data_IF_735322191140
#
_entry.id   IF_735322191140
#
_cell.length_a   1.000
_cell.length_b   1.000
_cell.length_c   1.000
_cell.angle_alpha   90.00
_cell.angle_beta   90.00
_cell.angle_gamma   90.00
#
_symmetry.space_group_name_H-M   'P 1'
#
loop_
_entity.id
_entity.type
_entity.pdbx_description
1 polymer ?
#
# COMPACT_ATOMS: atom_id res chain seq x y z
N UNK A 1 -4.20 27.57 8.92
CA UNK A 1 -4.34 27.46 10.87
C UNK A 1 -3.65 25.93 10.89
N UNK A 2 -2.58 25.75 11.53
CA UNK A 2 -2.24 24.45 12.33
C UNK A 2 -3.18 24.29 13.30
N UNK A 3 -3.36 22.66 13.26
CA UNK A 3 -4.35 21.87 13.42
C UNK A 3 -3.84 21.71 15.26
N UNK A 4 -4.91 22.26 16.13
CA UNK A 4 -4.40 21.95 17.94
C UNK A 4 -4.80 21.00 18.18
N UNK A 5 -3.77 20.40 18.27
CA UNK A 5 -3.91 18.84 18.57
C UNK A 5 -4.13 18.12 20.06
N UNK A 6 -3.51 19.26 21.12
CA UNK A 6 -3.83 19.49 22.46
C UNK A 6 -4.84 19.62 22.75
N UNK A 7 -5.85 20.64 22.18
CA UNK A 7 -7.13 21.20 22.12
C UNK A 7 -8.03 19.84 21.98
N UNK A 8 -7.56 19.18 20.97
CA UNK A 8 -8.81 18.07 20.13
C UNK A 8 -8.22 16.70 21.16
N UNK A 9 -7.25 16.14 21.61
CA UNK A 9 -7.26 15.39 22.42
C UNK A 9 -8.02 15.93 23.41
N UNK A 10 -8.11 16.63 24.25
CA UNK A 10 -8.59 17.43 25.50
C UNK A 10 -10.51 17.28 25.04
N UNK A 11 -10.77 17.79 23.93
CA UNK A 11 -12.47 17.63 23.39
C UNK A 11 -12.97 16.51 23.55
N UNK A 12 -11.83 15.67 22.61
CA UNK A 12 -12.17 14.18 22.22
C UNK A 12 -12.44 13.14 23.96
N UNK A 13 -11.97 13.94 25.13
CA UNK A 13 -11.26 13.30 26.44
C UNK A 13 -10.66 12.26 25.89
N UNK A 14 -10.14 11.91 25.29
CA UNK A 14 -8.93 11.13 24.82
C UNK A 14 -7.91 10.73 26.41
N UNK A 15 -7.74 8.96 26.65
CA UNK A 15 -7.39 8.63 27.74
C UNK A 15 -5.77 8.16 27.65
N UNK A 16 -5.75 7.67 26.12
CA UNK A 16 -4.52 6.96 25.45
C UNK A 16 -4.25 7.32 24.53
N UNK A 17 -3.05 7.12 23.96
CA UNK A 17 -2.58 7.94 22.44
C UNK A 17 -1.79 6.55 21.74
N UNK A 18 -2.07 6.21 20.48
CA UNK A 18 -1.63 4.70 19.93
C UNK A 18 -0.50 5.71 18.93
N UNK A 19 0.56 5.58 19.29
CA UNK A 19 2.39 6.31 18.53
C UNK A 19 2.08 5.42 17.40
N UNK A 20 1.90 5.72 16.15
CA UNK A 20 1.81 5.13 15.11
C UNK A 20 3.45 5.15 14.19
N UNK A 21 3.85 4.61 13.39
CA UNK A 21 4.72 4.64 12.66
C UNK A 21 4.97 3.67 11.51
N UNK A 22 4.84 3.71 10.12
CA UNK A 22 4.89 2.46 9.72
C UNK A 22 6.76 1.75 9.03
N UNK A 23 6.63 0.65 9.35
CA UNK A 23 8.12 -0.38 9.22
C UNK A 23 7.53 -0.39 7.55
N UNK A 24 9.16 -1.24 7.16
CA UNK A 24 9.14 -1.42 5.73
C UNK A 24 7.96 -2.21 4.95
N UNK A 25 7.71 -3.37 5.99
CA UNK A 25 6.78 -4.27 5.51
C UNK A 25 5.37 -3.48 5.40
N UNK A 26 4.97 -2.65 5.94
CA UNK A 26 3.67 -1.76 6.15
C UNK A 26 3.03 -2.28 7.18
N UNK A 27 3.76 -2.23 8.62
CA UNK A 27 3.35 -3.29 10.05
C UNK A 27 3.22 -1.67 10.67
N UNK A 28 2.00 -1.62 11.33
CA UNK A 28 2.15 -0.56 12.13
C UNK A 28 2.85 -0.95 13.25
N UNK A 29 4.14 -0.29 13.90
CA UNK A 29 4.79 0.14 15.03
C UNK A 29 4.58 1.32 15.36
N UNK A 30 4.97 1.23 17.04
CA UNK A 30 4.94 2.39 17.93
C UNK A 30 5.04 1.87 19.35
N UNK A 31 4.10 2.48 20.32
CA UNK A 31 3.87 2.52 21.50
C UNK A 31 2.73 3.08 22.04
N UNK A 32 2.22 3.01 22.75
CA UNK A 32 0.99 2.97 23.67
C UNK A 32 1.39 3.94 24.89
N UNK A 33 0.75 4.83 24.80
CA UNK A 33 1.02 6.17 26.12
C UNK A 33 -0.60 6.40 26.66
N UNK A 34 -0.51 6.77 28.50
CA UNK A 34 -1.67 7.92 28.69
C UNK A 34 -1.35 8.81 28.07
N UNK A 35 -2.31 10.01 28.29
CA UNK A 35 -3.13 11.46 27.11
C UNK A 35 -1.57 12.38 27.69
N UNK A 36 -1.99 11.54 28.97
CA UNK A 36 -0.84 12.78 30.09
C UNK A 36 1.19 12.73 29.95
N UNK A 37 1.37 11.13 29.51
CA UNK A 37 2.67 10.84 29.28
C UNK A 37 2.70 11.46 27.62
N UNK A 38 1.96 10.91 26.67
CA UNK A 38 2.23 11.73 25.44
C UNK A 38 2.91 13.04 25.52
N UNK A 39 1.29 13.92 26.64
CA UNK A 39 1.86 15.02 26.30
C UNK A 39 2.63 16.01 26.48
N UNK A 40 3.51 15.33 27.66
CA UNK A 40 5.11 15.53 28.44
C UNK A 40 6.05 15.12 27.08
N UNK A 41 5.78 13.80 26.65
CA UNK A 41 6.69 13.70 26.00
C UNK A 41 7.00 14.23 24.69
N UNK A 42 6.01 15.11 23.93
CA UNK A 42 5.70 15.99 23.08
C UNK A 42 6.12 17.25 22.80
N UNK A 43 6.36 17.75 24.87
CA UNK A 43 6.65 18.79 25.38
C UNK A 43 8.45 18.30 25.83
N UNK A 44 8.66 17.31 25.76
CA UNK A 44 10.44 16.85 25.88
C UNK A 44 11.80 16.43 25.27
N UNK A 45 11.10 16.93 24.33
CA UNK A 45 12.06 16.25 22.68
C UNK A 45 11.04 14.83 21.87
N UNK A 46 10.66 14.59 22.23
CA UNK A 46 9.68 13.28 21.68
C UNK A 46 9.77 11.98 22.25
N UNK A 47 8.88 11.19 21.41
CA UNK A 47 9.23 9.27 22.13
C UNK A 47 10.03 8.92 21.47
N UNK A 48 10.66 8.02 22.15
CA UNK A 48 11.75 7.06 21.58
C UNK A 48 11.19 5.91 20.59
N UNK A 49 12.15 5.34 19.88
CA UNK A 49 11.85 3.70 19.32
C UNK A 49 13.22 3.50 18.91
N UNK A 50 13.45 2.05 19.35
CA UNK A 50 14.79 2.05 18.46
C UNK A 50 15.05 1.95 16.88
N UNK A 51 15.76 2.34 16.15
CA UNK A 51 15.73 2.84 14.78
C UNK A 51 15.73 1.42 13.94
N UNK A 52 16.35 0.18 14.53
CA UNK A 52 16.20 -1.28 13.65
C UNK A 52 14.35 -1.76 13.67
N UNK A 53 13.90 -0.89 14.53
CA UNK A 53 12.32 -1.85 13.91
C UNK A 53 11.78 -1.10 12.74
N UNK A 54 12.32 0.02 12.03
CA UNK A 54 11.93 0.33 10.53
C UNK A 54 12.59 -0.92 9.74
N UNK A 55 13.74 -1.51 9.84
CA UNK A 55 14.13 -2.90 9.40
C UNK A 55 13.67 -4.22 9.46
N UNK A 56 13.09 -4.30 9.98
CA UNK A 56 12.21 -5.46 10.74
C UNK A 56 11.30 -6.57 9.49
N UNK A 57 12.15 -7.79 9.25
CA UNK A 57 11.53 -8.47 8.70
C UNK A 57 9.67 -8.70 8.86
N UNK A 58 8.99 -9.34 8.35
CA UNK A 58 7.83 -9.57 8.47
C UNK A 58 7.65 -10.79 9.50
N UNK A 59 8.66 -11.80 9.63
CA UNK A 59 8.75 -12.47 10.41
C UNK A 59 9.22 -11.71 12.10
N UNK A 60 9.39 -11.04 12.24
CA UNK A 60 9.59 -9.79 13.15
C UNK A 60 11.40 -10.13 13.81
N UNK A 61 12.55 -10.92 12.30
CA UNK A 61 13.40 -11.25 12.50
C UNK A 61 14.20 -9.70 12.63
N UNK A 62 15.57 -9.20 13.12
CA UNK A 62 16.07 -8.14 13.03
C UNK A 62 17.77 -8.82 12.13
N UNK A 63 17.47 -7.88 11.14
CA UNK A 63 18.71 -8.26 10.15
C UNK A 63 20.31 -7.51 9.92
N UNK A 64 20.64 -7.78 9.75
CA UNK A 64 22.20 -6.59 9.69
C UNK A 64 21.88 -6.02 9.02
N UNK A 65 22.74 -4.65 8.62
CA UNK A 65 22.03 -3.86 7.22
C UNK A 65 23.07 -2.82 7.71
N UNK A 66 23.93 -2.48 6.16
CA UNK A 66 24.75 -1.45 6.46
C UNK A 66 24.00 0.06 6.60
N UNK A 67 23.07 0.03 6.60
CA UNK A 67 22.35 1.39 6.67
C UNK A 67 22.00 1.88 8.08
N UNK A 68 21.49 0.36 9.02
CA UNK A 68 21.19 0.68 10.61
C UNK A 68 22.04 0.90 11.55
N UNK A 69 22.36 2.08 12.56
CA UNK A 69 23.15 1.81 13.30
C UNK A 69 23.83 0.53 14.19
N UNK A 70 24.59 -0.05 14.27
CA UNK A 70 25.20 -0.80 14.44
C UNK A 70 25.13 -0.51 16.29
N UNK A 71 24.75 0.17 16.78
CA UNK A 71 24.39 0.40 18.74
C UNK A 71 23.05 0.04 18.70
N UNK A 72 22.17 -0.03 17.47
CA UNK A 72 20.79 0.14 17.62
C UNK A 72 20.25 1.52 18.67
N UNK A 73 20.70 2.28 17.94
CA UNK A 73 20.78 4.15 18.27
C UNK A 73 19.11 4.37 18.45
N UNK A 74 18.24 4.99 19.21
CA UNK A 74 17.21 5.41 19.26
C UNK A 74 16.78 6.84 18.57
N UNK A 75 15.77 6.58 17.61
CA UNK A 75 15.30 7.69 16.42
C UNK A 75 14.14 8.64 17.31
N UNK A 76 13.83 9.53 17.15
CA UNK A 76 12.88 10.69 17.98
C UNK A 76 11.53 10.35 16.92
N UNK A 77 10.35 9.77 17.63
CA UNK A 77 9.01 10.32 17.01
C UNK A 77 8.84 11.46 17.06
N UNK A 78 7.77 12.24 16.11
CA UNK A 78 7.37 13.47 16.56
C UNK A 78 5.90 13.30 15.60
N UNK A 79 4.72 13.47 16.20
CA UNK A 79 3.52 13.38 16.13
C UNK A 79 3.44 14.38 14.57
N UNK A 80 2.67 13.81 13.59
CA UNK A 80 1.82 14.70 12.44
C UNK A 80 0.67 14.90 13.20
N UNK A 81 0.16 16.52 13.57
CA UNK A 81 -0.79 16.87 13.98
C UNK A 81 -1.87 16.55 13.49
N UNK A 82 -1.90 16.42 11.69
CA UNK A 82 -3.02 16.07 10.75
C UNK A 82 -3.54 14.28 10.67
N UNK A 83 -2.68 13.55 11.05
CA UNK A 83 -3.07 11.97 11.58
C UNK A 83 -3.93 11.99 12.52
N UNK A 84 -4.24 12.67 13.55
CA UNK A 84 -5.15 12.46 14.62
C UNK A 84 -6.70 11.72 14.06
N UNK A 85 -6.37 10.54 14.88
CA UNK A 85 -7.83 10.22 14.55
C UNK A 85 -8.25 9.16 15.99
N UNK A 86 -9.52 8.97 15.96
CA UNK A 86 -9.79 8.06 16.90
C UNK A 86 -9.89 6.50 16.40
N UNK A 87 -9.78 5.44 17.28
CA UNK A 87 -9.55 4.41 17.61
C UNK A 87 -10.87 3.71 18.03
N UNK A 88 -12.05 3.47 17.16
CA UNK A 88 -13.26 3.21 17.07
C UNK A 88 -13.77 1.81 18.10
N UNK A 89 -12.90 0.82 18.08
CA UNK A 89 -13.11 -0.52 18.03
C UNK A 89 -12.84 -0.68 19.79
N UNK A 90 -12.18 0.23 20.71
CA UNK A 90 -11.84 0.34 22.17
C UNK A 90 -12.99 0.87 22.92
N UNK A 91 -13.30 0.73 24.04
CA UNK A 91 -14.44 1.26 24.99
C UNK A 91 -13.68 2.27 25.36
N UNK A 92 -12.44 2.54 25.43
CA UNK A 92 -12.00 3.84 26.47
C UNK A 92 -11.62 4.71 25.20
N UNK A 93 -12.02 5.90 25.12
CA UNK A 93 -11.44 6.41 24.45
C UNK A 93 -9.78 6.71 23.98
N UNK A 94 -9.21 6.54 22.90
CA UNK A 94 -8.09 6.28 22.54
C UNK A 94 -7.89 7.19 21.24
N UNK A 95 -7.02 7.74 21.24
CA UNK A 95 -6.77 8.41 19.80
C UNK A 95 -5.12 7.48 19.03
N UNK A 96 -5.25 7.40 17.86
CA UNK A 96 -4.10 7.10 17.15
C UNK A 96 -3.62 8.31 16.23
N UNK A 97 -1.96 8.48 16.16
CA UNK A 97 -1.26 9.53 15.81
C UNK A 97 -0.36 8.69 14.72
N UNK A 98 0.03 9.17 13.48
CA UNK A 98 0.69 9.07 12.81
C UNK A 98 2.50 9.78 13.32
N UNK A 99 3.97 8.94 13.27
CA UNK A 99 4.78 9.95 13.55
C UNK A 99 5.62 9.70 12.42
N UNK A 100 6.49 10.79 11.96
CA UNK A 100 7.81 10.88 11.78
C UNK A 100 9.04 10.48 12.74
N UNK A 101 9.76 10.00 12.30
CA UNK A 101 11.11 9.64 12.49
C UNK A 101 12.16 10.67 12.15
N UNK A 102 13.28 10.88 13.73
CA UNK A 102 14.63 11.62 13.30
C UNK A 102 15.51 11.24 14.12
N UNK A 103 16.65 11.87 13.55
CA UNK A 103 17.41 11.10 14.08
C UNK A 103 18.07 12.45 15.80
N UNK A 104 19.04 12.02 16.36
CA UNK A 104 19.14 13.11 17.13
C UNK A 104 19.67 14.10 16.57
N UNK A 105 19.91 14.93 15.94
CA UNK A 105 20.31 15.93 15.40
C UNK A 105 18.89 16.79 14.21
N UNK A 106 17.83 15.81 14.38
CA UNK A 106 16.73 16.82 13.87
C UNK A 106 16.53 16.97 12.41
N UNK A 107 17.04 15.92 11.79
CA UNK A 107 16.70 15.60 10.51
C UNK A 107 16.21 13.92 10.62
N UNK A 108 14.80 14.15 9.42
CA UNK A 108 13.99 12.84 9.34
C UNK A 108 14.96 11.95 8.63
N UNK A 109 14.93 10.69 9.49
CA UNK A 109 15.19 9.52 9.06
C UNK A 109 14.42 9.11 7.62
N UNK A 110 15.55 8.58 6.34
CA UNK A 110 15.34 8.84 5.10
C UNK A 110 14.75 7.70 4.28
N UNK A 111 14.95 6.63 5.08
CA UNK A 111 14.38 5.17 5.12
C UNK A 111 13.08 4.66 5.28
N UNK A 112 12.67 5.34 6.54
CA UNK A 112 10.68 5.11 6.43
C UNK A 112 10.39 5.58 5.34
N UNK A 113 9.39 4.31 5.32
CA UNK A 113 8.11 4.99 4.52
C UNK A 113 7.39 5.73 3.95
N UNK A 114 6.90 6.39 5.01
CA UNK A 114 6.42 7.76 5.16
C UNK A 114 7.51 8.74 4.75
N UNK A 115 8.55 8.66 5.06
CA UNK A 115 9.51 9.95 4.73
C UNK A 115 9.87 10.16 3.16
N UNK A 116 10.24 8.34 2.50
CA UNK A 116 10.10 7.95 0.98
C UNK A 116 9.33 8.70 0.24
N UNK A 117 7.85 8.71 0.55
CA UNK A 117 6.80 9.62 0.17
C UNK A 117 7.24 10.74 0.18
N UNK A 118 7.19 11.07 1.02
CA UNK A 118 7.80 13.11 1.18
C UNK A 118 8.98 12.95 0.16
N UNK A 119 9.62 12.50 0.36
CA UNK A 119 10.81 12.97 -0.53
C UNK A 119 10.62 12.70 -2.08
N UNK A 120 9.47 11.94 -1.77
CA UNK A 120 9.09 12.16 -3.89
C UNK A 120 7.93 13.20 -3.76
N UNK A 121 7.03 13.49 -2.76
CA UNK A 121 6.05 14.61 -2.99
C UNK A 121 7.14 16.14 -3.02
N UNK A 122 8.62 15.91 -2.65
CA UNK A 122 8.78 17.59 -2.76
C UNK A 122 9.56 17.56 -3.76
N UNK A 123 9.70 16.48 -4.80
CA UNK A 123 10.14 16.86 -6.00
C UNK A 123 9.15 17.23 -7.10
N UNK A 124 7.92 17.19 -6.83
CA UNK A 124 6.41 17.45 -7.82
C UNK A 124 6.44 19.23 -6.84
N UNK A 125 6.48 18.96 -5.36
CA UNK A 125 6.16 20.36 -4.95
C UNK A 125 6.71 21.38 -5.76
N UNK A 126 8.56 20.89 -5.40
CA UNK A 126 9.56 21.95 -6.16
C UNK A 126 9.41 22.39 -7.33
N UNK A 127 8.16 21.51 -8.75
CA UNK A 127 8.22 21.89 -9.66
C UNK A 127 6.67 22.37 -9.98
N UNK A 128 5.96 22.95 -8.62
CA UNK A 128 4.88 23.81 -8.75
C UNK A 128 3.96 22.54 -9.37
N UNK A 129 3.73 21.35 -8.79
CA UNK A 129 3.01 20.10 -8.95
C UNK A 129 2.78 19.82 -7.91
N UNK A 130 1.29 19.13 -7.68
CA UNK A 130 0.76 18.40 -6.83
C UNK A 130 0.35 16.99 -7.50
N UNK A 131 0.34 15.79 -6.87
CA UNK A 131 0.24 14.36 -7.31
C UNK A 131 -1.03 14.27 -6.52
N UNK A 132 -2.44 13.47 -7.25
CA UNK A 132 -3.29 12.88 -6.66
C UNK A 132 -3.38 11.69 -6.94
N UNK A 133 -3.79 11.01 -5.91
CA UNK A 133 -3.87 9.81 -5.94
C UNK A 133 -5.47 9.17 -5.82
N UNK A 134 -6.01 7.51 -5.73
CA UNK A 134 -7.17 6.78 -5.28
C UNK A 134 -6.63 5.78 -5.43
N UNK A 135 -6.10 4.97 -4.03
CA UNK A 135 -6.99 3.74 -4.03
C UNK A 135 -7.56 3.08 -4.24
N UNK A 136 -7.80 1.88 -4.52
CA UNK A 136 -8.69 0.69 -4.60
C UNK A 136 -8.14 -0.55 -3.63
N UNK A 137 -8.76 -1.30 -2.63
CA UNK A 137 -8.21 -2.24 -2.07
C UNK A 137 -8.98 -3.03 -2.03
N UNK A 138 -8.41 -4.31 -2.46
CA UNK A 138 -9.12 -5.85 -1.78
C UNK A 138 -8.86 -6.72 -1.19
N UNK A 139 -9.51 -7.19 -0.28
CA UNK A 139 -9.40 -8.61 0.44
C UNK A 139 -10.12 -9.38 0.84
N UNK A 140 -10.27 -10.57 1.01
CA UNK A 140 -10.81 -11.78 1.52
C UNK A 140 -10.91 -11.22 3.14
N UNK A 141 -12.54 -12.06 3.14
CA UNK A 141 -12.98 -12.18 4.67
C UNK A 141 -12.24 -13.92 4.31
N UNK A 142 -11.85 -14.18 5.65
CA UNK A 142 -11.68 -15.66 6.06
C UNK A 142 -12.00 -16.27 7.83
N UNK A 143 -12.46 -17.42 7.76
CA UNK A 143 -13.05 -18.04 9.04
C UNK A 143 -11.89 -17.95 9.79
N UNK A 144 -11.58 -17.86 11.36
CA UNK A 144 -10.75 -17.99 11.88
C UNK A 144 -10.12 -18.94 12.02
N UNK A 145 -8.63 -19.47 12.21
CA UNK A 145 -7.99 -20.32 11.87
C UNK A 145 -6.86 -20.14 13.06
N UNK A 146 -6.89 -21.38 13.92
CA UNK A 146 -5.53 -21.51 14.92
C UNK A 146 -4.37 -22.17 14.59
N UNK A 147 -4.34 -22.98 13.00
CA UNK A 147 -3.33 -23.47 12.82
C UNK A 147 -3.44 -23.29 11.35
N UNK A 148 -1.85 -22.37 11.29
CA UNK A 148 -1.58 -21.84 9.69
C UNK A 148 -0.99 -23.25 9.00
N UNK A 149 -1.22 -24.81 9.10
CA UNK A 149 -1.46 -25.26 7.90
C UNK A 149 -2.38 -25.70 7.66
N UNK A 150 -3.75 -25.49 8.21
CA UNK A 150 -4.98 -25.66 7.56
C UNK A 150 -4.97 -24.85 6.27
N UNK A 151 -5.80 -25.00 5.16
CA UNK A 151 -5.96 -24.01 4.28
C UNK A 151 -7.64 -23.04 4.65
N UNK A 152 -7.06 -21.77 4.36
CA UNK A 152 -7.86 -20.85 4.77
C UNK A 152 -9.66 -21.38 4.22
N UNK A 153 -10.73 -20.72 4.84
CA UNK A 153 -12.28 -21.22 4.52
C UNK A 153 -12.73 -19.91 4.33
N UNK A 154 -13.40 -19.92 3.87
CA UNK A 154 -14.67 -18.79 3.18
C UNK A 154 -15.53 -18.37 4.47
N UNK A 155 -15.68 -17.67 4.45
CA UNK A 155 -16.69 -17.64 6.22
C UNK A 155 -18.23 -17.87 5.56
N UNK A 156 -18.85 -18.36 6.86
CA UNK A 156 -20.26 -18.40 6.43
C UNK A 156 -20.85 -16.70 7.22
N UNK A 157 -21.72 -16.47 5.53
CA UNK A 157 -22.43 -15.65 5.75
C UNK A 157 -23.93 -16.01 6.55
N UNK A 158 -24.94 -14.63 6.55
CA UNK A 158 -26.13 -14.47 7.36
C UNK A 158 -26.93 -15.24 6.80
N UNK A 159 -27.05 -15.86 4.99
CA UNK A 159 -27.82 -17.27 4.73
C UNK A 159 -27.38 -18.79 5.71
N UNK A 160 -25.97 -18.68 6.34
CA UNK A 160 -26.12 -19.77 6.84
C UNK A 160 -25.03 -21.29 6.37
N UNK A 161 -24.45 -20.49 4.56
CA UNK A 161 -23.56 -20.92 4.31
C UNK A 161 -22.56 -20.28 3.39
N UNK A 162 -21.34 -21.13 3.45
CA UNK A 162 -20.11 -20.64 3.00
C UNK A 162 -19.77 -20.17 1.35
N UNK A 163 -19.99 -19.41 0.99
CA UNK A 163 -19.25 -19.04 -0.39
C UNK A 163 -18.33 -19.85 -1.16
N UNK A 164 -19.15 -20.17 -2.14
CA UNK A 164 -17.84 -20.58 -2.95
C UNK A 164 -18.03 -20.52 -4.29
N UNK A 165 -19.10 -19.89 -5.31
CA UNK A 165 -19.29 -19.54 -6.33
C UNK A 165 -18.37 -17.79 -6.26
N UNK A 166 -17.69 -17.80 -7.78
CA UNK A 166 -17.66 -16.44 -8.05
C UNK A 166 -19.13 -15.27 -8.20
N UNK A 167 -18.98 -14.26 -7.49
CA UNK A 167 -19.83 -13.40 -7.08
C UNK A 167 -19.78 -11.80 -7.67
N UNK A 168 -18.79 -11.87 -8.53
CA UNK A 168 -18.46 -10.48 -8.69
C UNK A 168 -19.55 -9.28 -8.83
N UNK A 169 -19.56 -8.34 -8.40
CA UNK A 169 -20.25 -7.11 -8.06
C UNK A 169 -21.81 -7.96 -7.91
N UNK A 170 -21.96 -9.06 -7.35
CA UNK A 170 -23.02 -9.01 -6.57
C UNK A 170 -23.58 -9.28 -5.74
N UNK A 171 -24.76 -7.84 -5.16
CA UNK A 171 -25.07 -7.06 -3.89
C UNK A 171 -25.32 -8.27 -2.73
N UNK A 172 -26.27 -9.18 -2.85
CA UNK A 172 -26.60 -9.75 -1.98
C UNK A 172 -25.33 -10.74 -1.36
N UNK A 173 -24.42 -10.89 -2.18
CA UNK A 173 -23.17 -11.36 -1.95
C UNK A 173 -22.52 -10.56 -0.72
N UNK A 174 -22.34 -9.24 -1.21
CA UNK A 174 -22.22 -7.98 -0.23
C UNK A 174 -23.09 -8.36 1.26
N UNK A 175 -24.05 -8.26 0.85
CA UNK A 175 -25.11 -8.24 2.03
C UNK A 175 -25.37 -9.47 3.00
N UNK A 176 -24.36 -10.69 2.99
CA UNK A 176 -24.27 -12.05 3.51
C UNK A 176 -23.12 -11.55 4.55
N UNK A 177 -22.43 -10.36 4.46
CA UNK A 177 -21.99 -10.01 5.62
C UNK A 177 -22.25 -8.22 6.07
N UNK A 178 -23.24 -7.84 5.96
CA UNK A 178 -23.81 -6.41 5.94
C UNK A 178 -23.34 -6.15 7.26
N UNK A 179 -23.94 -6.95 8.94
CA UNK A 179 -23.33 -6.04 9.77
C UNK A 179 -21.83 -5.71 10.19
N UNK A 180 -20.96 -6.21 9.54
CA UNK A 180 -19.12 -6.22 9.37
C UNK A 180 -19.04 -4.99 8.48
N UNK A 181 -19.87 -4.85 7.07
CA UNK A 181 -19.70 -3.36 6.00
C UNK A 181 -20.34 -2.33 7.11
N UNK A 182 -20.93 -2.44 8.10
CA UNK A 182 -21.95 -1.67 8.62
C UNK A 182 -20.93 -1.07 9.60
N UNK A 183 -20.26 -1.72 10.66
CA UNK A 183 -19.20 -1.45 11.28
C UNK A 183 -17.92 -0.53 10.70
N UNK A 184 -17.81 -0.74 9.56
CA UNK A 184 -16.47 -0.70 8.65
C UNK A 184 -16.41 0.83 8.09
N UNK A 185 -17.85 0.96 7.83
CA UNK A 185 -18.08 2.19 7.29
C UNK A 185 -18.51 3.27 8.54
N UNK A 186 -18.96 3.00 9.43
CA UNK A 186 -19.11 3.71 10.56
C UNK A 186 -17.27 4.15 11.35
N UNK A 187 -16.40 2.88 11.39
CA UNK A 187 -15.38 2.94 11.91
C UNK A 187 -14.49 4.12 10.90
N UNK A 188 -14.97 3.83 9.55
CA UNK A 188 -14.38 5.04 8.62
C UNK A 188 -14.58 6.39 8.43
N UNK A 189 -16.08 6.92 9.03
CA UNK A 189 -16.64 7.79 9.09
C UNK A 189 -15.90 8.16 10.32
N UNK A 190 -15.69 7.79 11.50
CA UNK A 190 -15.02 8.61 13.24
C UNK A 190 -13.87 8.52 12.81
N UNK A 191 -12.94 7.24 11.99
CA UNK A 191 -11.77 8.48 11.69
C UNK A 191 -11.26 9.19 10.39
N UNK A 192 -12.72 9.65 9.71
CA UNK A 192 -12.14 10.64 8.69
C UNK A 192 -11.18 9.81 7.49
N UNK A 193 -11.73 8.51 7.32
CA UNK A 193 -11.13 7.31 6.59
C UNK A 193 -12.16 7.98 4.98
N UNK A 194 -12.15 8.50 4.15
CA UNK A 194 -12.89 9.21 2.88
C UNK A 194 -13.05 7.75 1.98
N UNK A 195 -13.96 6.72 2.18
CA UNK A 195 -14.07 5.85 1.41
C UNK A 195 -15.00 6.02 0.25
N UNK A 196 -15.50 5.46 -0.55
CA UNK A 196 -16.29 5.74 -2.00
C UNK A 196 -17.08 4.91 -1.85
N UNK A 197 -16.68 3.24 -2.63
CA UNK A 197 -17.68 2.49 -2.75
C UNK A 197 -17.03 0.85 -2.41
N UNK A 198 -18.06 0.37 -1.95
CA UNK A 198 -17.96 -1.13 -1.61
C UNK A 198 -18.83 -1.91 -2.82
N UNK A 199 -17.65 -3.30 -3.34
CA UNK A 199 -18.13 -3.98 -4.42
C UNK A 199 -17.39 -5.77 -3.83
N UNK A 200 -18.24 -6.28 -3.78
CA UNK A 200 -17.61 -7.95 -4.43
C UNK A 200 -16.67 -8.00 -5.50
N UNK A 201 -15.76 -8.86 -5.15
CA UNK A 201 -14.88 -9.42 -5.65
C UNK A 201 -15.16 -10.31 -6.41
N UNK A 202 -14.02 -10.92 -7.29
CA UNK A 202 -13.84 -11.50 -8.17
C UNK A 202 -14.10 -13.16 -7.48
N UNK A 203 -13.66 -13.44 -6.55
CA UNK A 203 -13.51 -14.26 -5.33
C UNK A 203 -14.58 -14.42 -4.33
N UNK A 204 -14.82 -15.65 -3.68
CA UNK A 204 -15.54 -16.11 -2.71
C UNK A 204 -15.10 -15.17 -1.70
N UNK A 205 -16.04 -14.87 -0.83
CA UNK A 205 -15.59 -13.48 0.27
C UNK A 205 -14.81 -12.77 -0.30
N UNK A 206 -14.07 -12.52 -1.41
CA UNK A 206 -13.73 -11.12 -1.43
C UNK A 206 -14.28 -9.79 -2.12
N UNK A 207 -13.84 -8.84 -1.30
CA UNK A 207 -14.42 -7.58 -1.46
C UNK A 207 -13.32 -6.25 -1.95
N UNK A 208 -13.61 -5.49 -2.47
CA UNK A 208 -13.04 -4.16 -3.00
C UNK A 208 -13.53 -3.11 -2.17
N UNK A 209 -12.80 -2.17 -1.52
CA UNK A 209 -12.87 -0.35 -1.42
C UNK A 209 -11.88 0.09 -1.85
N UNK A 210 -12.58 1.52 -2.42
CA UNK A 210 -12.31 2.92 -3.15
C UNK A 210 -12.82 3.85 -2.10
N UNK A 211 -11.01 4.30 -2.58
CA UNK A 211 -11.10 5.44 -1.92
C UNK A 211 -11.71 6.61 -2.49
N UNK A 212 -12.22 8.13 -2.10
CA UNK A 212 -12.05 9.41 -2.51
C UNK A 212 -10.80 9.90 -3.38
N UNK A 213 -10.50 10.45 -4.11
CA UNK A 213 -9.35 11.01 -4.76
C UNK A 213 -8.94 12.20 -4.11
N UNK A 214 -7.39 12.23 -3.59
CA UNK A 214 -6.86 13.34 -2.73
C UNK A 214 -5.60 13.30 -2.76
N UNK A 215 -4.62 14.01 -1.58
CA UNK A 215 -3.51 14.15 -1.29
C UNK A 215 -2.60 13.25 -1.02
N UNK A 216 -1.52 12.82 -2.11
CA UNK A 216 -0.76 11.50 -2.10
C UNK A 216 -0.18 11.23 -0.61
N UNK A 217 0.12 11.84 -0.07
CA UNK A 217 0.24 11.51 1.76
C UNK A 217 -0.77 11.07 2.45
N UNK A 218 -1.73 12.56 2.19
CA UNK A 218 -3.50 11.81 3.36
C UNK A 218 -3.74 10.86 2.80
N UNK A 219 -3.81 10.43 1.79
CA UNK A 219 -4.31 8.70 1.00
C UNK A 219 -3.46 7.49 1.71
N UNK A 220 -1.91 7.46 1.59
CA UNK A 220 -1.27 6.84 1.71
C UNK A 220 -1.36 6.49 2.97
N UNK A 221 -1.55 7.74 4.36
CA UNK A 221 -1.82 7.82 5.38
C UNK A 221 -3.01 7.12 5.91
N UNK A 222 -4.22 7.18 5.32
CA UNK A 222 -5.61 6.40 5.43
C UNK A 222 -6.22 4.96 4.50
N UNK A 223 -4.73 4.98 3.68
CA UNK A 223 -4.84 3.47 3.48
C UNK A 223 -4.03 2.85 4.11
N UNK A 224 -3.07 3.16 4.84
CA UNK A 224 -2.32 2.21 5.95
C UNK A 224 -3.03 2.11 7.40
N UNK A 225 -4.36 3.03 8.11
CA UNK A 225 -5.10 3.25 8.46
C UNK A 225 -6.14 2.13 8.32
N UNK A 226 -6.97 2.20 7.34
CA UNK A 226 -8.07 1.55 6.57
C UNK A 226 -7.60 -0.08 6.98
N UNK A 227 -6.31 -0.38 6.73
CA UNK A 227 -5.85 -1.82 6.81
C UNK A 227 -6.14 -2.49 8.10
N UNK A 228 -5.37 -1.44 8.89
CA UNK A 228 -6.11 -1.43 10.18
C UNK A 228 -7.46 -1.89 10.55
N UNK A 229 -8.19 -0.93 10.13
CA UNK A 229 -9.33 -0.90 10.82
C UNK A 229 -10.06 -2.18 10.05
N UNK A 230 -10.20 -2.54 9.00
CA UNK A 230 -10.34 -3.84 8.63
C UNK A 230 -10.64 -4.90 9.62
N UNK A 231 -8.86 -5.05 9.08
CA UNK A 231 -8.59 -6.33 10.20
C UNK A 231 -9.36 -6.33 11.61
N UNK A 232 -9.21 -5.25 12.47
CA UNK A 232 -9.71 -4.76 13.89
C UNK A 232 -11.26 -5.36 13.22
N UNK A 233 -12.02 -4.62 12.65
CA UNK A 233 -13.53 -4.92 12.58
C UNK A 233 -13.46 -6.27 12.13
N UNK A 234 -13.08 -6.90 11.43
CA UNK A 234 -13.55 -8.50 11.14
C UNK A 234 -13.03 -9.34 12.46
N UNK A 235 -11.93 -9.28 13.22
CA UNK A 235 -12.05 -10.15 14.87
C UNK A 235 -13.13 -9.23 15.48
N UNK A 236 -13.85 -8.12 15.65
CA UNK A 236 -14.97 -7.93 16.08
C UNK A 236 -16.49 -8.85 15.56
N UNK A 237 -16.32 -9.36 14.94
CA UNK A 237 -16.99 -10.35 13.78
C UNK A 237 -16.81 -11.74 13.84
N UNK A 238 -15.68 -12.12 14.49
CA UNK A 238 -14.95 -13.24 14.46
C UNK A 238 -14.56 -14.20 13.36
N UNK A 239 -14.08 -12.93 12.31
CA UNK A 239 -13.54 -13.47 10.90
C UNK A 239 -12.21 -12.95 11.68
N UNK A 240 -11.34 -13.38 10.31
CA UNK A 240 -9.81 -12.28 9.53
C UNK A 240 -10.13 -11.71 8.25
N UNK A 241 -9.84 -10.58 8.38
CA UNK A 241 -9.61 -9.90 6.69
C UNK A 241 -7.93 -10.06 6.54
N UNK A 242 -8.29 -10.65 5.37
CA UNK A 242 -6.67 -10.67 4.97
C UNK A 242 -6.20 -9.90 3.40
N UNK A 243 -4.99 -8.95 3.83
CA UNK A 243 -4.73 -8.46 2.55
C UNK A 243 -3.24 -8.96 1.93
N UNK A 244 -3.40 -10.29 1.80
CA UNK A 244 -2.24 -11.61 0.74
C UNK A 244 -2.65 -11.07 -0.51
N UNK A 245 -1.51 -10.72 -1.05
CA UNK A 245 -1.73 -10.85 -2.77
C UNK A 245 -2.62 -12.50 -3.01
N UNK A 246 -1.98 -13.58 -3.04
CA UNK A 246 -2.64 -14.59 -3.16
C UNK A 246 -2.64 -15.37 -1.79
N UNK A 247 -4.03 -15.50 -1.02
CA UNK A 247 -3.67 -16.08 0.17
C UNK A 247 -4.56 -17.78 -0.31
N UNK A 248 -5.06 -17.97 -1.89
CA UNK A 248 -6.07 -18.95 -1.70
C UNK A 248 -6.03 -19.59 -3.25
N UNK A 249 -5.03 -20.62 -3.46
CA UNK A 249 -4.56 -21.09 -4.79
C UNK A 249 -5.88 -21.19 -5.82
N UNK A 250 -6.91 -21.25 -5.46
CA UNK A 250 -8.11 -21.44 -6.22
C UNK A 250 -8.68 -20.16 -6.57
N UNK A 251 -8.50 -18.93 -5.91
CA UNK A 251 -9.28 -17.94 -5.39
C UNK A 251 -8.06 -16.94 -6.39
N UNK A 252 -8.88 -16.02 -7.23
CA UNK A 252 -8.12 -14.79 -7.47
C UNK A 252 -7.16 -14.26 -6.36
N UNK A 253 -6.52 -13.21 -6.95
CA UNK A 253 -5.41 -12.40 -6.10
C UNK A 253 -6.18 -11.29 -5.98
N UNK A 254 -5.35 -10.56 -4.58
CA UNK A 254 -6.00 -9.01 -4.10
C UNK A 254 -5.16 -8.05 -4.76
N UNK A 255 -5.71 -7.50 -5.29
CA UNK A 255 -5.34 -5.70 -5.63
C UNK A 255 -4.74 -4.78 -4.61
N UNK A 256 -4.12 -3.58 -4.80
CA UNK A 256 -4.06 -2.37 -4.72
C UNK A 256 -3.96 -1.33 -5.55
N UNK A 257 -5.19 -1.53 -6.34
CA UNK A 257 -4.92 -0.38 -7.79
C UNK A 257 -4.95 1.42 -7.15
N UNK A 258 -3.91 2.03 -7.73
CA UNK A 258 -3.40 3.33 -7.85
C UNK A 258 -4.04 4.20 -9.15
N UNK A 259 -4.82 4.76 -8.68
CA UNK A 259 -5.16 5.80 -9.59
C UNK A 259 -4.38 6.81 -9.68
N UNK A 260 -3.63 7.14 -10.58
CA UNK A 260 -2.42 8.26 -10.44
C UNK A 260 -3.24 9.48 -11.50
N UNK A 261 -3.15 11.03 -11.05
CA UNK A 261 -3.13 11.86 -11.65
C UNK A 261 -2.29 13.03 -11.11
N UNK A 262 -1.73 14.10 -11.75
CA UNK A 262 -1.24 15.14 -11.26
C UNK A 262 -1.55 16.51 -11.57
N UNK A 263 -1.40 17.87 -10.79
CA UNK A 263 -2.08 19.01 -11.02
C UNK A 263 -1.00 20.19 -11.16
N UNK A 264 -1.19 21.10 -11.99
CA UNK A 264 -0.96 22.66 -11.43
C UNK A 264 -1.27 22.76 -10.09
N UNK A 265 0.13 23.30 -9.31
CA UNK A 265 -0.52 24.13 -7.78
C UNK A 265 -1.49 25.56 -7.91
N UNK A 266 -1.12 25.97 -9.20
CA UNK A 266 -1.55 27.52 -8.72
C UNK A 266 -2.72 27.49 -9.53
N UNK A 267 -3.03 26.96 -10.24
CA UNK A 267 -4.67 26.90 -11.53
C UNK A 267 -5.08 25.56 -10.95
N UNK A 268 -4.63 24.37 -10.58
CA UNK A 268 -5.05 23.04 -10.35
C UNK A 268 -6.16 22.40 -10.97
N UNK A 269 -5.61 22.71 -12.39
CA UNK A 269 -5.60 21.96 -13.76
C UNK A 269 -4.79 20.75 -13.60
N UNK A 270 -5.62 19.60 -14.45
CA UNK A 270 -5.20 18.35 -14.09
C UNK A 270 -3.87 18.45 -15.57
N UNK A 271 -2.63 18.12 -15.47
CA UNK A 271 -1.39 18.13 -16.32
C UNK A 271 -1.67 17.19 -17.22
N UNK A 272 -1.96 15.99 -17.25
CA UNK A 272 -2.55 15.28 -18.34
C UNK A 272 -3.54 15.57 -19.22
N UNK A 273 -3.66 17.01 -19.35
CA UNK A 273 -4.78 17.43 -20.37
C UNK A 273 -4.70 18.70 -20.86
N UNK A 274 -5.02 19.08 -22.44
CA UNK A 274 -4.58 20.37 -22.93
C UNK A 274 -6.33 21.19 -22.23
N UNK A 275 -5.84 22.16 -22.96
CA UNK A 275 -7.11 23.12 -22.57
C UNK A 275 -8.49 22.85 -23.65
N UNK A 276 -8.16 22.19 -24.50
CA UNK A 276 -9.31 21.43 -25.74
C UNK A 276 -9.83 20.14 -25.15
N UNK A 277 -9.25 19.68 -23.80
CA UNK A 277 -10.05 18.25 -23.53
C UNK A 277 -9.52 17.46 -23.73
N UNK A 278 -8.02 17.20 -24.85
CA UNK A 278 -7.29 16.13 -25.11
C UNK A 278 -6.26 15.80 -24.48
N UNK A 279 -5.90 14.51 -24.58
CA UNK A 279 -4.19 13.94 -23.54
C UNK A 279 -3.06 14.95 -24.13
N UNK A 280 -2.09 14.89 -23.22
CA UNK A 280 -1.41 16.24 -23.33
C UNK A 280 -0.08 15.33 -23.12
N UNK A 281 1.05 16.12 -23.61
CA UNK A 281 2.72 15.79 -23.66
C UNK A 281 2.77 14.93 -22.23
N UNK A 282 2.30 15.78 -20.86
CA UNK A 282 3.06 15.24 -19.47
C UNK A 282 2.54 13.73 -19.64
N UNK A 283 0.91 14.04 -20.25
CA UNK A 283 0.09 12.17 -19.66
C UNK A 283 0.97 11.16 -20.77
N UNK A 284 1.62 11.30 -21.82
CA UNK A 284 2.79 10.79 -22.23
C UNK A 284 3.75 9.91 -21.71
N UNK A 285 4.41 11.23 -21.64
CA UNK A 285 5.63 11.30 -20.28
C UNK A 285 5.36 10.34 -19.22
N UNK A 286 4.45 10.76 -18.55
CA UNK A 286 4.51 9.94 -17.09
C UNK A 286 4.10 8.51 -17.26
N UNK A 287 3.11 7.98 -18.82
CA UNK A 287 2.69 6.86 -19.12
C UNK A 287 4.53 6.14 -19.23
N UNK A 288 5.09 6.44 -20.14
CA UNK A 288 6.21 6.41 -20.68
C UNK A 288 7.55 6.07 -19.61
N UNK A 289 7.43 7.31 -18.71
CA UNK A 289 8.03 6.74 -17.22
C UNK A 289 7.51 5.55 -16.59
N UNK A 290 6.20 5.65 -16.06
CA UNK A 290 5.54 4.24 -15.49
C UNK A 290 6.12 3.05 -16.39
N UNK A 291 6.04 2.87 -17.96
CA UNK A 291 6.48 1.40 -18.89
C UNK A 291 7.84 1.77 -18.25
N UNK A 292 8.52 2.12 -18.30
CA UNK A 292 10.36 1.94 -17.71
C UNK A 292 10.97 1.67 -16.33
N UNK A 293 10.51 2.05 -15.81
CA UNK A 293 10.39 2.20 -14.35
C UNK A 293 9.56 1.35 -13.50
N UNK A 294 8.51 0.70 -13.78
CA UNK A 294 8.09 0.13 -12.68
C UNK A 294 8.23 -1.53 -12.47
N UNK A 295 9.07 -2.09 -13.80
CA UNK A 295 9.69 -3.09 -13.56
C UNK A 295 10.66 -3.26 -12.90
N UNK A 296 11.83 -2.16 -11.81
CA UNK A 296 12.78 -1.75 -11.63
C UNK A 296 12.17 -1.49 -10.02
N UNK A 297 10.93 -0.81 -9.81
CA UNK A 297 10.01 -0.50 -8.79
C UNK A 297 9.29 -1.82 -8.26
N UNK A 298 9.49 -3.31 -9.20
CA UNK A 298 8.29 -4.18 -9.15
C UNK A 298 8.09 -5.17 -7.39
N UNK A 299 9.36 -4.73 -6.63
CA UNK A 299 9.53 -5.75 -5.41
C UNK A 299 8.71 -4.45 -4.17
N UNK A 300 8.80 -3.00 -4.77
CA UNK A 300 8.02 -2.27 -3.90
C UNK A 300 6.70 -2.31 -3.82
N UNK A 301 5.86 -3.19 -5.05
CA UNK A 301 4.27 -3.19 -5.02
C UNK A 301 3.75 -4.80 -5.01
N UNK A 302 5.19 -5.55 -5.07
CA UNK A 302 4.89 -7.00 -4.57
C UNK A 302 5.79 -7.59 -4.07
N UNK A 303 5.45 -7.22 -2.62
CA UNK A 303 7.22 -7.33 -1.42
C UNK A 303 7.38 -8.48 -1.01
N UNK A 304 6.47 -9.75 -1.56
CA UNK A 304 6.98 -10.82 -0.62
C UNK A 304 7.02 -11.85 -1.63
N UNK A 305 7.61 -13.02 -1.67
CA UNK A 305 7.30 -14.24 -2.35
C UNK A 305 6.03 -14.97 -2.87
N UNK A 306 4.71 -14.54 -1.72
CA UNK A 306 3.62 -15.00 -2.07
C UNK A 306 2.85 -13.61 -3.49
N UNK A 307 3.22 -12.55 -3.08
CA UNK A 307 3.11 -11.54 -4.13
C UNK A 307 3.14 -11.96 -5.80
N UNK A 308 4.07 -12.64 -6.09
CA UNK A 308 4.30 -13.22 -7.68
C UNK A 308 3.33 -14.27 -7.74
N UNK A 309 2.59 -14.79 -6.77
CA UNK A 309 1.52 -15.81 -7.08
C UNK A 309 0.64 -15.45 -7.94
N UNK A 310 0.18 -14.14 -7.17
CA UNK A 310 -0.68 -12.99 -8.50
C UNK A 310 -1.02 -12.71 -9.51
N UNK A 311 0.72 -12.64 -9.49
CA UNK A 311 0.90 -11.72 -10.76
C UNK A 311 1.27 -13.25 -12.26
N UNK A 312 0.45 -14.68 -11.75
CA UNK A 312 0.26 -15.75 -12.58
C UNK A 312 -0.22 -15.44 -14.05
N UNK A 313 -0.12 -16.57 -15.20
CA UNK A 313 -0.94 -16.69 -16.26
C UNK A 313 -2.19 -16.11 -16.38
N UNK A 314 -3.24 -16.97 -15.19
CA UNK A 314 -4.13 -17.69 -14.90
C UNK A 314 -5.17 -16.83 -14.99
N UNK A 315 -4.91 -15.29 -14.10
CA UNK A 315 -5.36 -14.47 -13.08
C UNK A 315 -5.46 -12.84 -13.52
N UNK A 316 -6.45 -12.56 -13.58
CA UNK A 316 -7.09 -11.15 -14.07
C UNK A 316 -5.88 -10.18 -13.76
N UNK A 317 -4.34 -10.32 -13.08
CA UNK A 317 -3.61 -9.88 -13.12
C UNK A 317 -2.80 -9.06 -13.73
N UNK A 318 -1.76 -8.08 -13.83
CA UNK A 318 -1.37 -7.96 -14.94
C UNK A 318 0.04 -8.31 -15.76
N UNK A 319 0.55 -9.16 -16.02
CA UNK A 319 1.81 -9.67 -16.16
C UNK A 319 2.72 -8.49 -16.98
N UNK A 320 2.81 -7.72 -17.43
CA UNK A 320 3.36 -6.59 -18.03
C UNK A 320 2.85 -5.11 -17.66
N UNK A 321 3.63 -4.36 -18.93
CA UNK A 321 3.46 -2.81 -18.49
C UNK A 321 2.70 -2.12 -19.67
N UNK A 322 2.00 -2.58 -20.25
CA UNK A 322 1.38 -2.83 -21.41
C UNK A 322 0.53 -1.25 -20.89
N UNK A 323 0.17 -0.17 -21.97
CA UNK A 323 -1.06 0.33 -21.46
C UNK A 323 -2.15 0.88 -22.44
N UNK A 324 -3.62 0.68 -21.82
CA UNK A 324 -4.82 0.97 -22.79
C UNK A 324 -5.97 1.78 -22.30
N UNK A 325 -6.84 2.44 -23.04
CA UNK A 325 -7.89 2.92 -22.92
C UNK A 325 -8.77 1.64 -22.79
N UNK A 326 -9.60 1.96 -20.78
CA UNK A 326 -10.03 1.29 -20.56
C UNK A 326 -9.85 -0.56 -20.69
N UNK A 327 -9.00 -0.46 -20.82
CA UNK A 327 -8.36 -1.84 -20.89
C UNK A 327 -8.19 -2.85 -19.90
N UNK A 328 -8.92 -3.61 -19.18
CA UNK A 328 -8.69 -4.07 -18.10
C UNK A 328 -7.40 -5.15 -17.66
N UNK A 329 -6.91 -5.89 -19.12
CA UNK A 329 -5.44 -6.85 -19.36
C UNK A 329 -4.14 -6.16 -19.41
N UNK A 330 -3.99 -4.75 -19.41
CA UNK A 330 -2.94 -4.31 -19.15
C UNK A 330 -2.15 -3.66 -17.98
N UNK A 331 -0.82 -3.78 -17.68
CA UNK A 331 -0.71 -2.83 -16.48
C UNK A 331 -0.88 -1.66 -15.74
N UNK A 332 -1.04 -0.81 -17.13
CA UNK A 332 -1.46 0.44 -17.06
C UNK A 332 -2.63 0.98 -17.98
N UNK A 333 -4.05 0.73 -16.74
CA UNK A 333 -5.08 1.03 -17.38
C UNK A 333 -5.61 2.57 -17.73
N UNK A 334 -5.84 3.19 -18.62
CA UNK A 334 -6.39 4.56 -18.63
C UNK A 334 -7.72 5.04 -18.76
N UNK A 335 -8.61 4.84 -17.40
CA UNK A 335 -9.74 5.04 -17.93
C UNK A 335 -10.77 6.13 -19.01
N UNK A 336 -12.11 5.86 -19.21
CA UNK A 336 -12.40 6.50 -19.75
C UNK A 336 -13.25 7.14 -19.37
N UNK A 337 -13.79 8.68 -19.70
CA UNK A 337 -14.11 9.34 -18.51
C UNK A 337 -14.10 11.10 -19.05
N UNK A 338 -15.00 11.99 -18.38
CA UNK A 338 -14.44 13.02 -18.15
C UNK A 338 -13.32 13.51 -18.67
N UNK A 339 -12.54 14.49 -19.21
CA UNK A 339 -11.11 14.67 -19.61
C UNK A 339 -10.48 15.54 -18.63
N UNK A 340 -11.44 16.14 -17.68
CA UNK A 340 -11.11 16.77 -16.36
C UNK A 340 -10.49 15.80 -15.36
N UNK A 341 -10.86 14.43 -15.26
CA UNK A 341 -10.59 13.76 -14.77
C UNK A 341 -9.45 12.56 -15.03
N UNK A 342 -8.66 12.98 -16.38
CA UNK A 342 -7.53 11.90 -16.87
C UNK A 342 -6.77 11.45 -16.19
N UNK A 343 -6.72 10.20 -15.98
CA UNK A 343 -5.86 9.69 -14.95
C UNK A 343 -5.16 8.15 -15.82
N UNK A 344 -3.60 7.89 -14.86
CA UNK A 344 -3.42 6.51 -14.82
C UNK A 344 -3.62 5.42 -13.74
N UNK A 345 -4.55 4.18 -13.91
CA UNK A 345 -4.44 3.58 -13.11
C UNK A 345 -3.22 2.04 -13.22
N UNK A 346 -2.36 2.37 -12.38
CA UNK A 346 -1.58 1.31 -11.96
C UNK A 346 -2.15 0.24 -11.43
N UNK A 347 -1.84 -0.92 -12.20
CA UNK A 347 -2.91 -2.29 -11.59
C UNK A 347 -1.89 -3.10 -11.40
N UNK A 348 -0.50 -3.03 -11.00
CA UNK A 348 0.83 -3.72 -10.77
C UNK A 348 -0.03 -3.92 -8.88
N UNK A 349 0.13 -3.38 -8.04
CA UNK A 349 0.51 -3.35 -6.36
C UNK A 349 -0.35 -4.38 -6.33
N UNK A 350 0.01 -5.34 -5.61
CA UNK A 350 -1.06 -6.13 -4.45
C UNK A 350 -1.58 -5.47 -3.46
N UNK A 351 -2.51 -6.28 -2.89
CA UNK A 351 -3.01 -5.56 -1.44
C UNK A 351 -1.88 -5.39 -0.14
N UNK A 352 -0.93 -6.50 -0.39
CA UNK A 352 0.27 -6.58 0.67
C UNK A 352 1.17 -5.80 0.33
N UNK A 353 0.88 -4.99 -0.78
CA UNK A 353 2.08 -4.09 -0.67
C UNK A 353 2.08 -2.80 0.43
N UNK A 354 2.81 -2.31 1.35
CA UNK A 354 3.30 -0.92 1.79
C UNK A 354 2.53 0.22 1.21
N UNK A 355 1.42 0.99 1.86
CA UNK A 355 1.05 1.71 0.81
C UNK A 355 1.83 3.50 0.54
N UNK A 356 2.57 3.64 1.34
CA UNK A 356 3.72 4.52 0.99
C UNK A 356 4.51 4.25 -0.28
N UNK A 357 4.73 2.91 0.18
CA UNK A 357 5.78 2.61 -1.10
C UNK A 357 5.73 2.21 -2.34
N UNK A 358 4.05 2.07 -2.27
CA UNK A 358 3.87 1.62 -3.41
C UNK A 358 3.17 2.96 -3.90
N UNK A 359 2.64 4.19 -3.68
CA UNK A 359 2.47 5.39 -3.92
C UNK A 359 3.61 5.95 -4.50
N UNK A 360 4.79 5.71 -3.51
CA UNK A 360 5.91 6.71 -3.55
C UNK A 360 6.82 6.27 -5.22
N UNK A 361 6.58 4.46 -5.16
CA UNK A 361 7.09 4.24 -6.68
C UNK A 361 6.58 4.56 -7.70
N UNK A 362 5.10 4.51 -7.82
CA UNK A 362 4.90 4.87 -8.85
C UNK A 362 4.74 6.51 -9.46
N UNK A 363 4.68 7.01 -8.10
CA UNK A 363 4.53 8.67 -8.01
C UNK A 363 6.56 8.86 -8.62
N UNK A 364 7.67 8.38 -8.54
CA UNK A 364 8.96 7.97 -8.57
C UNK A 364 8.99 7.82 -10.63
N UNK A 365 7.80 7.00 -10.81
CA UNK A 365 8.15 6.70 -12.47
C UNK A 365 7.61 7.31 -12.56
N UNK A 366 6.43 8.17 -12.26
CA UNK A 366 6.28 9.73 -13.45
C UNK A 366 7.05 10.83 -13.52
N UNK A 367 6.99 10.91 -12.16
CA UNK A 367 8.38 11.98 -12.19
C UNK A 367 9.41 11.93 -12.88
N UNK A 368 10.13 10.65 -13.20
CA UNK A 368 10.70 10.48 -14.22
C UNK A 368 10.84 10.28 -15.68
N UNK A 369 9.38 10.43 -15.77
CA UNK A 369 8.80 10.42 -17.21
C UNK A 369 8.74 11.44 -17.58
N UNK A 370 8.31 12.41 -16.71
CA UNK A 370 7.92 14.15 -16.99
C UNK A 370 8.99 14.54 -16.68
N UNK A 371 10.22 14.15 -16.43
CA UNK A 371 11.89 14.54 -16.63
C UNK A 371 12.22 14.23 -17.62
N UNK A 372 12.15 12.90 -18.57
CA UNK A 372 12.60 12.32 -19.38
C UNK A 372 11.80 12.82 -20.82
N UNK A 373 10.71 13.10 -20.50
CA UNK A 373 9.93 13.57 -21.81
C UNK A 373 10.03 12.22 -23.24
N UNK A 374 10.02 11.29 -22.61
CA UNK A 374 9.92 9.76 -23.57
C UNK A 374 8.50 9.90 -24.28
N UNK A 375 8.11 9.05 -25.23
CA UNK A 375 7.05 8.77 -25.40
C UNK A 375 6.24 7.19 -24.93
N UNK A 376 5.19 6.51 -24.80
CA UNK A 376 5.20 5.40 -24.42
C UNK A 376 5.13 4.62 -25.77
N UNK A 377 4.77 3.40 -25.15
CA UNK A 377 4.64 2.24 -26.61
C UNK A 377 3.06 2.44 -26.86
N UNK A 378 2.91 2.23 -28.12
CA UNK A 378 1.18 2.16 -29.07
C UNK A 378 0.61 1.70 -27.62
N UNK A 379 -1.26 2.11 -27.71
CA UNK A 379 -1.68 1.66 -26.87
C UNK A 379 -2.13 0.27 -27.31
N UNK A 380 -2.61 -0.56 -26.29
CA UNK A 380 -2.50 -2.44 -26.39
C UNK A 380 -4.25 -2.36 -26.64
N UNK A 381 -4.81 -2.72 -27.83
CA UNK A 381 -5.72 -3.12 -28.60
C UNK A 381 -6.26 -4.50 -28.86
N UNK A 382 -5.53 -5.29 -28.21
CA UNK A 382 -5.62 -6.53 -28.60
C UNK A 382 -4.68 -7.10 -28.15
N UNK A 383 -5.22 -8.68 -27.72
CA UNK A 383 -4.14 -9.49 -26.48
C UNK A 383 -2.98 -10.17 -27.76
N UNK A 384 -1.85 -10.34 -27.16
CA UNK A 384 -0.72 -11.35 -27.80
C UNK A 384 0.13 -10.75 -28.50
N UNK A 385 0.83 -9.14 -28.01
CA UNK A 385 1.83 -8.85 -28.64
C UNK A 385 3.16 -8.75 -27.43
N UNK A 386 4.34 -9.10 -28.01
CA UNK A 386 5.67 -8.87 -27.11
C UNK A 386 5.95 -7.84 -26.11
N UNK A 387 5.56 -7.63 -24.75
CA UNK A 387 5.46 -6.51 -24.12
C UNK A 387 6.59 -6.73 -22.93
N UNK A 388 7.11 -5.90 -22.61
CA UNK A 388 7.73 -5.65 -21.49
C UNK A 388 7.23 -6.42 -20.15
N UNK A 389 7.72 -7.99 -19.94
CA UNK A 389 7.06 -8.60 -18.44
C UNK A 389 7.63 -8.32 -17.18
N UNK A 390 6.57 -8.00 -16.29
CA UNK A 390 7.24 -8.15 -14.95
C UNK A 390 8.11 -8.75 -14.21
N UNK A 391 9.13 -9.01 -13.51
CA UNK A 391 9.75 -9.92 -12.64
C UNK A 391 8.89 -10.91 -12.15
N UNK A 392 9.05 -12.42 -12.41
CA UNK A 392 8.23 -13.40 -12.06
C UNK A 392 8.56 -13.80 -10.59
N UNK A 393 9.22 -13.37 -10.21
CA UNK A 393 9.66 -13.44 -8.45
C UNK A 393 10.05 -12.74 -7.91
N UNK A 394 9.95 -12.81 -6.27
CA UNK A 394 11.34 -11.41 -5.73
C UNK A 394 12.69 -11.32 -6.05
N UNK A 395 13.24 -12.25 -6.23
CA UNK A 395 14.77 -12.35 -6.35
C UNK A 395 15.11 -11.36 -8.05
N UNK A 396 14.31 -11.60 -8.80
CA UNK A 396 14.35 -11.00 -10.11
C UNK A 396 14.11 -9.45 -10.26
N UNK A 397 13.13 -9.75 -9.24
CA UNK A 397 12.29 -7.85 -9.00
C UNK A 397 13.65 -6.97 -7.40
N UNK A 398 14.19 -7.91 -6.56
CA UNK A 398 15.41 -7.17 -6.48
C UNK A 398 16.31 -6.68 -7.50
N UNK A 399 16.81 -7.35 -8.07
CA UNK A 399 17.92 -7.91 -8.98
C UNK A 399 17.43 -6.33 -9.80
N UNK A 400 16.11 -6.56 -10.32
CA UNK A 400 16.04 -5.40 -10.92
C UNK A 400 15.69 -4.22 -10.43
N UNK A 401 15.43 -3.88 -9.43
CA UNK A 401 15.48 -2.54 -8.60
C UNK A 401 17.09 -1.83 -8.05
N UNK A 402 17.91 -3.29 -8.13
CA UNK A 402 19.31 -2.93 -7.90
C UNK A 402 19.90 -2.18 -8.88
N UNK A 403 19.39 -2.81 -10.30
CA UNK A 403 19.93 -2.24 -11.64
C UNK A 403 19.16 -0.36 -11.78
N UNK A 404 18.18 -0.25 -11.17
CA UNK A 404 17.05 0.75 -11.37
C UNK A 404 17.81 2.45 -10.82
N UNK A 405 19.20 2.42 -11.44
CA UNK A 405 19.85 3.66 -10.27
C UNK A 405 18.89 4.86 -10.04
N UNK A 406 18.04 5.05 -11.17
CA UNK A 406 17.34 6.51 -11.38
C UNK A 406 16.13 6.61 -10.50
N UNK A 407 16.07 5.09 -9.92
CA UNK A 407 14.99 4.94 -8.81
C UNK A 407 15.45 5.41 -7.33
N UNK A 408 16.70 4.93 -7.08
CA UNK A 408 17.81 5.14 -6.22
C UNK A 408 17.84 6.64 -5.79
N UNK A 409 18.34 7.70 -6.97
CA UNK A 409 18.20 9.24 -6.62
C UNK A 409 16.94 9.07 -6.18
N UNK A 410 15.71 8.97 -6.98
CA UNK A 410 14.40 9.51 -6.42
C UNK A 410 13.66 8.60 -5.48
N UNK A 411 14.10 7.55 -4.56
CA UNK A 411 13.39 7.07 -3.34
C UNK A 411 14.17 7.10 -2.17
N UNK A 412 15.75 7.25 -2.56
CA UNK A 412 17.17 7.29 -1.64
C UNK A 412 17.47 5.98 -1.76
N UNK A 413 18.93 6.33 -1.91
CA UNK A 413 20.10 4.95 -1.57
C UNK A 413 19.59 4.23 -0.12
N UNK A 414 19.46 5.15 0.79
CA UNK A 414 20.03 4.47 2.61
C UNK A 414 18.43 3.34 2.21
N UNK A 415 17.04 3.92 1.73
CA UNK A 415 16.45 3.38 1.88
C UNK A 415 16.00 1.82 0.49
N UNK A 416 16.73 1.95 -0.27
CA UNK A 416 16.88 1.36 -1.31
C UNK A 416 17.39 -0.22 -0.83
N UNK A 417 18.83 0.09 0.03
CA UNK A 417 20.18 -0.68 0.25
C UNK A 417 19.03 -1.26 1.44
N UNK A 418 18.47 -0.98 2.77
CA UNK A 418 17.56 -1.52 3.73
C UNK A 418 16.79 -2.17 3.02
N UNK A 419 15.66 -1.77 2.27
CA UNK A 419 14.72 -2.25 1.13
C UNK A 419 15.16 -3.67 1.52
N UNK A 420 16.02 -3.90 0.10
CA UNK A 420 16.62 -4.90 -0.69
C UNK A 420 17.42 -6.07 0.85
N UNK A 421 17.85 -5.94 1.49
CA UNK A 421 18.37 -6.58 2.77
C UNK A 421 17.29 -6.96 3.35
N UNK A 422 16.16 -6.54 4.06
CA UNK A 422 15.04 -6.94 4.48
C UNK A 422 14.52 -8.15 3.78
N UNK A 423 13.87 -7.54 2.36
CA UNK A 423 13.28 -8.52 1.25
C UNK A 423 14.01 -9.84 0.99
N UNK A 424 15.52 -9.60 0.94
CA UNK A 424 16.63 -10.73 0.61
C UNK A 424 16.48 -11.12 1.50
N UNK A 425 16.55 -11.48 3.44
CA UNK A 425 16.67 -11.92 4.12
C UNK A 425 15.33 -12.76 4.46
N UNK A 426 13.90 -12.39 3.99
CA UNK A 426 12.70 -12.96 3.54
C UNK A 426 12.62 -13.91 2.90
N UNK A 427 13.36 -13.77 2.14
CA UNK A 427 13.27 -14.57 0.93
C UNK A 427 13.87 -15.68 1.27
N UNK A 428 15.18 -15.54 2.07
CA UNK A 428 16.08 -16.70 2.53
C UNK A 428 15.38 -17.51 3.59
N UNK A 429 14.34 -16.78 4.43
CA UNK A 429 14.10 -17.66 5.03
C UNK A 429 12.91 -18.39 4.97
N UNK A 430 12.06 -17.57 3.34
CA UNK A 430 10.87 -18.60 3.39
C UNK A 430 11.85 -20.30 2.16
N UNK A 431 12.84 -19.47 1.51
CA UNK A 431 13.54 -21.04 0.97
C UNK A 431 13.66 -21.80 1.86
N UNK A 432 13.76 -21.37 3.27
CA UNK A 432 14.13 -22.85 4.51
C UNK A 432 12.88 -23.55 4.80
N UNK A 433 11.68 -23.26 4.43
CA UNK A 433 10.70 -23.78 4.06
C UNK A 433 10.28 -24.80 3.51
N UNK A 434 10.30 -26.14 4.11
CA UNK A 434 10.12 -27.19 3.40
C UNK A 434 8.86 -27.22 3.18
N UNK A 435 8.07 -27.36 2.04
CA UNK A 435 6.45 -26.78 1.76
C UNK A 435 5.93 -28.79 1.58
N UNK A 436 4.49 -28.51 1.94
CA UNK A 436 3.67 -29.87 1.29
C UNK A 436 3.74 -30.15 0.13
N UNK A 437 4.09 -29.45 -0.76
CA UNK A 437 4.31 -30.29 -2.48
C UNK A 437 5.43 -30.52 -2.38
N UNK A 438 6.53 -30.11 -1.86
CA UNK A 438 7.84 -30.65 -2.04
C UNK A 438 7.96 -32.03 -1.17
N UNK A 439 7.42 -32.40 -0.14
CA UNK A 439 7.42 -33.95 0.67
C UNK A 439 6.62 -34.66 -0.07
N UNK A 440 5.01 -34.02 -1.18
CA UNK A 440 4.17 -34.83 -1.47
C UNK A 440 4.86 -35.27 -2.77
N UNK A 441 5.80 -34.53 -3.98
CA UNK A 441 5.77 -34.40 -5.03
C UNK A 441 7.69 -35.35 -5.28
N UNK A 442 8.23 -35.00 -4.20
CA UNK A 442 10.07 -35.41 -4.56
C UNK A 442 10.00 -35.94 -3.32
N UNK A 443 9.53 -36.63 -2.27
CA UNK A 443 10.00 -37.67 -1.23
C UNK A 443 10.14 -39.24 -1.97
N UNK A 444 9.57 -39.63 -3.25
CA UNK A 444 9.96 -40.63 -3.37
C UNK A 444 10.01 -40.77 -4.81
N UNK A 445 10.17 -39.68 -5.36
CA UNK A 445 10.84 -39.39 -7.26
C UNK A 445 12.00 -39.14 -7.37
N UNK A 446 12.52 -38.42 -6.85
CA UNK A 446 13.89 -37.50 -6.46
C UNK A 446 14.86 -38.55 -5.68
#
# INVERSE_FOLDING_TARGET
MTFDMHGWLKAQSITEVECLVSDIAGIPRGKILPVHKFSAAAGSGGLRLPEYVFGQSVTGAYLDSEVLNEIGADVILKPDPNSCRLVPWYAEPTAQIIHDAYDHKGKIVPFTPRAVLKRVLALFEDAGLTPVVAPELEFFLVEQSADANNPLVTPTGKSGRPEKARQAYGIDAVNEFDPLFEDIYDHCEVQKIDIDTLSHEAGAAQMEINFNHGDALELADQTFLFKRTVRQTALNHDLHATFMAKPMQEQPGSAMHLHLSVRERETGRNLFVTEDGDDSEAFYHALAGMQRYLSGAMALMAPYVNSYRRHSLTDDSPTNLAWGMDNRTVGLRVPVGDPANRRIENRVPGADANPYLAIAASLAAIWLGLKEQRRPSRPRTVSGEDLTTLPRNLDIALDALERATPLHEVLGEQFVTLFMEVKRGEADAFLEVISPWEREYLLLNV
#
